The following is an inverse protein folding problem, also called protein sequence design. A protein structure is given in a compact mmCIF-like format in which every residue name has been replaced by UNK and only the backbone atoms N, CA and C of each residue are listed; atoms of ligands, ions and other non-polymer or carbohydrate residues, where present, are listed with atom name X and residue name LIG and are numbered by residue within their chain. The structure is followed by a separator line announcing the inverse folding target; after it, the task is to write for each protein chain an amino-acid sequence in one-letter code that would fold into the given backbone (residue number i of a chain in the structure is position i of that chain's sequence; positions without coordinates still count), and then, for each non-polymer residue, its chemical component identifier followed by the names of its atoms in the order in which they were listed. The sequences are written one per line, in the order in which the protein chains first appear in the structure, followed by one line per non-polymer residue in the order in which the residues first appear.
data_IF_928470385526
#
_entry.id   IF_928470385526
#
_cell.length_a   1.000
_cell.length_b   1.000
_cell.length_c   1.000
_cell.angle_alpha   90.00
_cell.angle_beta   90.00
_cell.angle_gamma   90.00
#
_symmetry.space_group_name_H-M   'P 1'
#
loop_
_entity.id
_entity.type
_entity.pdbx_description
1 polymer ?
#
# COMPACT_ATOMS: atom_id res chain seq x y z
N UNK A 1 -17.23 -14.64 1.72
CA UNK A 1 -18.31 -15.52 2.79
C UNK A 1 -17.82 -15.97 4.13
N UNK A 2 -16.19 -16.49 4.48
CA UNK A 2 -16.23 -16.92 5.98
C UNK A 2 -16.50 -15.37 7.04
N UNK A 3 -16.32 -14.61 5.76
CA UNK A 3 -16.08 -13.44 7.03
C UNK A 3 -17.71 -13.27 7.65
N UNK A 4 -18.54 -13.31 6.27
CA UNK A 4 -19.81 -13.24 6.41
C UNK A 4 -20.69 -14.16 7.42
N UNK A 5 -20.24 -15.47 7.12
CA UNK A 5 -20.46 -16.43 8.39
C UNK A 5 -20.19 -16.21 9.56
N UNK A 6 -19.31 -15.71 10.00
CA UNK A 6 -18.55 -15.58 11.28
C UNK A 6 -19.50 -14.82 12.31
N UNK A 7 -19.63 -13.60 11.78
CA UNK A 7 -21.03 -12.27 11.63
C UNK A 7 -22.27 -12.71 11.75
N UNK A 8 -22.68 -13.88 10.90
CA UNK A 8 -23.90 -14.00 11.10
C UNK A 8 -24.52 -15.38 12.50
N UNK A 9 -23.28 -16.53 12.62
CA UNK A 9 -23.14 -16.86 13.72
C UNK A 9 -23.02 -16.18 15.05
N UNK A 10 -22.11 -15.42 15.23
CA UNK A 10 -22.20 -13.97 16.39
C UNK A 10 -23.31 -13.50 16.84
N UNK A 11 -23.89 -13.41 15.48
CA UNK A 11 -25.81 -12.86 15.53
C UNK A 11 -26.88 -13.92 15.62
N UNK A 12 -26.50 -15.13 16.01
CA UNK A 12 -27.48 -16.13 15.93
C UNK A 12 -28.30 -15.84 14.27
N UNK A 13 -27.91 -15.46 13.34
CA UNK A 13 -28.59 -15.30 12.12
C UNK A 13 -28.37 -16.78 11.21
N UNK A 14 -29.93 -17.97 10.37
CA UNK A 14 -29.32 -18.05 9.65
C UNK A 14 -28.94 -17.84 8.85
N UNK A 15 -28.64 -18.48 7.45
CA UNK A 15 -28.31 -17.74 5.77
C UNK A 15 -29.37 -17.88 5.44
N UNK A 16 -30.88 -18.50 5.73
CA UNK A 16 -31.93 -18.21 5.13
C UNK A 16 -32.79 -17.26 5.65
N UNK A 17 -32.16 -16.66 6.70
CA UNK A 17 -32.76 -15.55 7.61
C UNK A 17 -31.32 -14.31 6.92
N UNK A 18 -30.76 -14.28 6.21
CA UNK A 18 -30.13 -12.93 6.27
C UNK A 18 -30.25 -11.98 5.54
N UNK A 19 -32.02 -11.70 5.47
CA UNK A 19 -32.48 -9.64 5.26
C UNK A 19 -32.65 -9.55 6.98
N UNK A 20 -32.60 -10.21 7.89
CA UNK A 20 -33.01 -9.59 9.91
C UNK A 20 -31.33 -9.47 9.90
N UNK A 21 -30.46 -9.10 9.03
CA UNK A 21 -29.15 -7.80 9.14
C UNK A 21 -29.67 -6.82 9.02
N UNK A 22 -30.57 -6.34 8.01
CA UNK A 22 -31.22 -5.26 7.47
C UNK A 22 -32.29 -4.37 8.82
N UNK A 23 -32.59 -5.05 10.06
CA UNK A 23 -33.09 -4.77 10.92
C UNK A 23 -32.13 -4.79 12.35
N UNK A 24 -31.26 -4.86 12.07
CA UNK A 24 -30.33 -5.06 12.93
C UNK A 24 -29.49 -3.35 13.68
N UNK A 25 -29.67 -2.81 14.48
CA UNK A 25 -29.09 -1.36 14.83
C UNK A 25 -27.70 -1.20 14.46
N UNK A 26 -27.20 -0.47 13.70
CA UNK A 26 -25.84 -0.30 12.88
C UNK A 26 -24.82 -0.73 14.75
N UNK A 27 -24.82 0.25 15.61
CA UNK A 27 -24.42 0.13 17.00
C UNK A 27 -24.10 -1.36 16.97
N UNK A 28 -25.14 -2.23 17.02
CA UNK A 28 -25.26 -3.72 17.11
C UNK A 28 -24.36 -4.72 16.54
N UNK A 29 -24.81 -4.51 15.23
CA UNK A 29 -23.81 -4.90 13.88
C UNK A 29 -22.20 -4.61 14.11
N UNK A 30 -22.36 -3.45 15.02
CA UNK A 30 -20.46 -2.84 15.00
C UNK A 30 -20.12 -3.83 16.21
N UNK A 31 -21.00 -3.93 17.44
CA UNK A 31 -20.29 -4.94 18.77
C UNK A 31 -20.28 -6.37 18.38
N UNK A 32 -21.04 -6.74 17.28
CA UNK A 32 -21.03 -8.36 16.73
C UNK A 32 -19.82 -8.25 16.31
N UNK A 33 -19.18 -7.26 14.97
CA UNK A 33 -18.34 -7.66 14.37
C UNK A 33 -17.17 -7.13 15.31
N UNK A 34 -16.80 -6.58 16.16
CA UNK A 34 -16.12 -6.43 17.26
C UNK A 34 -15.62 -7.79 18.73
N UNK A 35 -16.85 -8.34 18.28
CA UNK A 35 -17.02 -9.88 18.92
C UNK A 35 -16.43 -10.83 18.74
N UNK A 36 -16.42 -10.65 17.13
CA UNK A 36 -15.74 -11.53 16.41
C UNK A 36 -14.33 -11.54 16.31
N UNK A 37 -13.78 -10.32 16.46
CA UNK A 37 -13.05 -9.93 16.24
C UNK A 37 -11.67 -10.21 17.47
N UNK A 38 -12.92 -10.34 18.32
CA UNK A 38 -11.94 -10.43 19.91
C UNK A 38 -11.10 -11.81 19.64
N UNK A 39 -11.74 -12.97 18.59
CA UNK A 39 -11.54 -14.06 18.60
C UNK A 39 -10.38 -14.62 17.88
N UNK A 40 -10.10 -13.44 17.33
CA UNK A 40 -9.07 -13.49 16.09
C UNK A 40 -7.72 -12.71 16.51
N UNK A 41 -6.89 -13.41 15.81
CA UNK A 41 -4.86 -13.04 15.93
C UNK A 41 -4.48 -12.36 14.75
N UNK A 42 -3.63 -11.54 15.07
CA UNK A 42 -2.44 -11.26 13.90
C UNK A 42 -2.98 -11.21 12.76
N UNK A 43 -3.31 -9.98 12.43
CA UNK A 43 -3.74 -9.97 11.50
C UNK A 43 -5.04 -10.25 10.53
N UNK A 44 -5.54 -11.24 11.39
CA UNK A 44 -7.01 -12.14 10.65
C UNK A 44 -8.27 -11.07 11.08
N UNK A 45 -7.92 -10.36 10.73
CA UNK A 45 -9.30 -9.04 11.47
C UNK A 45 -10.54 -9.45 10.53
N UNK A 46 -11.94 -9.68 10.57
CA UNK A 46 -13.22 -9.41 9.96
C UNK A 46 -12.99 -8.64 8.90
N UNK A 47 -12.61 -8.64 7.94
CA UNK A 47 -12.67 -7.57 6.72
C UNK A 47 -14.08 -8.23 5.85
N UNK A 48 -14.84 -7.03 5.57
CA UNK A 48 -15.82 -7.10 3.88
C UNK A 48 -15.26 -5.91 2.64
N UNK A 49 -14.61 -6.67 2.02
CA UNK A 49 -13.79 -6.53 0.92
C UNK A 49 -14.92 -5.83 0.06
N UNK A 50 -14.41 -5.34 -1.13
CA UNK A 50 -15.04 -5.00 -2.47
C UNK A 50 -15.40 -5.72 -3.25
N UNK A 51 -16.72 -6.54 -3.59
CA UNK A 51 -16.81 -7.94 -4.13
C UNK A 51 -16.86 -7.50 -5.52
N UNK A 52 -16.76 -8.19 -6.66
CA UNK A 52 -17.33 -8.64 -7.83
C UNK A 52 -18.50 -8.89 -7.94
N UNK A 53 -19.46 -8.05 -7.89
CA UNK A 53 -21.26 -8.43 -7.58
C UNK A 53 -21.79 -9.16 -8.71
N UNK A 54 -21.14 -8.39 -10.24
CA UNK A 54 -21.83 -8.67 -11.49
C UNK A 54 -22.89 -7.41 -11.70
N UNK A 55 -23.39 -6.94 -10.70
CA UNK A 55 -24.35 -5.51 -11.08
C UNK A 55 -23.84 -4.20 -10.70
N UNK A 56 -23.34 -4.07 -9.75
CA UNK A 56 -22.53 -2.36 -9.62
C UNK A 56 -21.05 -2.80 -10.10
N UNK A 57 -20.09 -3.67 -9.84
CA UNK A 57 -18.58 -4.01 -9.62
C UNK A 57 -18.80 -5.34 -11.41
N UNK A 58 -18.43 -4.85 -12.04
CA UNK A 58 -18.94 -6.65 -13.08
C UNK A 58 -17.03 -6.88 -13.59
N UNK A 59 -16.24 -6.25 -13.71
CA UNK A 59 -14.99 -6.20 -14.04
C UNK A 59 -13.77 -5.78 -13.37
N UNK A 60 -12.84 -6.31 -13.39
CA UNK A 60 -11.61 -5.86 -12.67
C UNK A 60 -11.15 -4.61 -13.78
N UNK A 61 -10.67 -3.57 -13.54
CA UNK A 61 -9.92 -2.93 -14.55
C UNK A 61 -8.62 -3.24 -15.03
N UNK A 62 -7.89 -3.76 -14.38
CA UNK A 62 -6.58 -4.07 -14.26
C UNK A 62 -6.31 -5.40 -14.83
N UNK A 63 -7.54 -6.27 -15.68
CA UNK A 63 -6.93 -7.45 -15.72
C UNK A 63 -6.39 -8.41 -17.47
N UNK A 64 -6.89 -6.98 -18.01
CA UNK A 64 -6.73 -6.77 -19.39
C UNK A 64 -7.96 -7.25 -20.02
N UNK A 65 -9.11 -7.30 -19.87
CA UNK A 65 -10.08 -8.03 -20.29
C UNK A 65 -11.00 -6.41 -20.69
N UNK A 66 -12.39 -6.58 -20.18
CA UNK A 66 -13.40 -5.88 -20.50
C UNK A 66 -13.22 -4.35 -19.96
N UNK A 67 -13.01 -4.99 -18.37
CA UNK A 67 -12.76 -3.71 -17.89
C UNK A 67 -11.65 -2.44 -17.86
N UNK A 68 -10.39 -3.29 -18.14
CA UNK A 68 -8.93 -2.57 -18.71
C UNK A 68 -9.83 -1.39 -20.03
N UNK A 69 -10.35 -2.02 -21.17
CA UNK A 69 -11.16 -1.44 -21.79
C UNK A 69 -12.02 -0.16 -21.92
N UNK A 70 -12.67 -0.64 -20.89
CA UNK A 70 -13.54 0.74 -20.02
C UNK A 70 -12.68 1.68 -19.27
N UNK A 71 -11.74 1.32 -18.39
CA UNK A 71 -10.83 2.17 -18.21
C UNK A 71 -9.56 2.99 -18.29
N UNK A 72 -9.56 2.65 -20.10
CA UNK A 72 -8.01 2.94 -20.16
C UNK A 72 -7.87 4.46 -20.99
N UNK A 73 -8.91 5.54 -20.74
CA UNK A 73 -8.61 6.66 -21.20
C UNK A 73 -8.97 7.44 -19.77
N UNK A 74 -8.65 7.10 -18.75
CA UNK A 74 -9.48 7.58 -17.87
C UNK A 74 -7.52 7.51 -17.17
N UNK A 75 -7.14 9.08 -16.80
CA UNK A 75 -5.57 9.32 -16.37
C UNK A 75 -5.72 8.77 -15.01
N UNK A 76 -4.29 8.58 -14.32
CA UNK A 76 -4.51 7.73 -12.95
C UNK A 76 -3.02 8.04 -12.23
N UNK A 77 -2.96 8.93 -11.16
CA UNK A 77 -1.82 8.35 -10.26
C UNK A 77 -2.16 7.60 -9.30
N UNK A 78 -1.09 6.29 -8.92
CA UNK A 78 -1.12 5.73 -7.99
C UNK A 78 0.44 6.09 -6.94
N UNK A 79 -0.41 6.18 -5.61
CA UNK A 79 0.65 6.73 -4.85
C UNK A 79 0.68 6.35 -3.37
N UNK A 80 1.78 5.61 -3.01
CA UNK A 80 1.90 5.10 -1.83
C UNK A 80 3.25 5.47 -1.28
N UNK A 81 3.21 5.12 0.47
CA UNK A 81 4.15 5.45 1.24
C UNK A 81 5.56 5.25 1.51
N UNK A 82 6.43 5.51 1.51
CA UNK A 82 7.88 4.95 1.34
C UNK A 82 7.97 3.77 2.58
N UNK A 83 6.95 3.88 3.64
CA UNK A 83 6.94 2.64 4.54
C UNK A 83 5.02 2.13 4.41
N UNK A 84 4.79 2.06 3.71
CA UNK A 84 3.07 1.97 3.50
C UNK A 84 2.83 0.57 4.54
N UNK A 85 3.64 -0.49 4.07
CA UNK A 85 3.15 -1.65 4.28
C UNK A 85 3.70 -2.20 5.86
N UNK A 86 4.32 -0.78 6.83
CA UNK A 86 4.62 -0.54 8.23
C UNK A 86 2.79 -0.78 8.82
N UNK A 87 2.08 -0.24 8.20
CA UNK A 87 0.87 -0.40 8.09
C UNK A 87 0.00 -1.83 8.59
N UNK A 88 0.95 -3.08 8.40
CA UNK A 88 0.54 -4.31 9.10
C UNK A 88 1.25 -4.46 10.59
N UNK A 89 2.46 -4.13 10.73
CA UNK A 89 3.14 -3.75 11.96
C UNK A 89 1.96 -2.90 13.41
N UNK A 90 0.69 -2.50 13.09
CA UNK A 90 -0.28 -1.80 13.66
C UNK A 90 -1.00 -3.15 14.14
N UNK A 91 -1.19 -3.80 13.22
CA UNK A 91 -1.87 -5.25 13.65
C UNK A 91 -1.33 -6.50 13.73
N UNK A 92 0.32 -6.44 13.72
CA UNK A 92 1.13 -7.32 14.25
C UNK A 92 2.25 -7.09 14.54
N UNK A 93 2.67 -6.05 15.76
CA UNK A 93 3.64 -5.17 16.71
C UNK A 93 4.90 -6.17 16.56
N UNK A 94 4.62 -7.39 16.41
CA UNK A 94 6.15 -8.19 16.29
C UNK A 94 6.93 -8.14 14.82
N UNK A 95 6.44 -6.95 14.10
CA UNK A 95 6.83 -6.90 12.77
C UNK A 95 7.99 -5.65 13.11
N UNK A 96 7.47 -4.55 14.61
CA UNK A 96 8.67 -3.73 14.37
C UNK A 96 9.87 -4.27 15.72
N UNK A 97 9.24 -5.60 16.49
CA UNK A 97 10.37 -6.27 16.96
C UNK A 97 11.74 -7.22 16.99
N UNK A 98 11.49 -7.04 15.07
CA UNK A 98 12.26 -8.36 14.53
C UNK A 98 13.29 -8.02 14.14
N UNK A 99 14.27 -8.83 14.96
CA UNK A 99 16.13 -8.98 14.65
C UNK A 99 16.75 -9.58 13.71
N UNK A 100 18.01 -9.09 13.45
CA UNK A 100 18.60 -10.31 12.81
C UNK A 100 18.81 -11.89 13.02
N UNK A 101 18.34 -12.10 14.31
CA UNK A 101 18.42 -13.88 14.34
C UNK A 101 16.70 -13.95 14.13
N UNK A 102 15.56 -12.97 14.23
CA UNK A 102 14.12 -13.56 13.74
C UNK A 102 13.81 -13.46 12.79
N UNK A 103 14.36 -12.16 11.67
CA UNK A 103 13.93 -12.15 10.18
C UNK A 103 14.07 -13.38 9.39
N UNK A 104 15.01 -14.40 9.50
CA UNK A 104 15.10 -15.07 8.84
C UNK A 104 14.26 -16.31 9.19
N UNK A 105 13.72 -16.31 10.53
CA UNK A 105 13.01 -17.56 10.52
C UNK A 105 11.21 -16.67 10.24
N UNK A 106 11.58 -15.43 10.44
CA UNK A 106 9.48 -14.88 10.37
C UNK A 106 9.66 -15.09 8.40
N UNK A 107 10.65 -15.01 7.62
CA UNK A 107 10.48 -15.44 6.09
C UNK A 107 10.39 -16.62 5.48
N UNK A 108 11.37 -17.51 6.11
CA UNK A 108 10.76 -19.05 6.25
C UNK A 108 9.09 -19.76 6.83
N UNK A 109 8.32 -18.92 7.56
CA UNK A 109 7.38 -18.80 7.86
C UNK A 109 6.64 -18.19 7.23
N UNK A 110 6.94 -17.35 6.33
CA UNK A 110 6.55 -16.87 4.97
C UNK A 110 6.29 -17.36 3.56
N UNK A 111 7.09 -19.19 3.95
CA UNK A 111 7.34 -19.92 2.97
C UNK A 111 8.80 -19.89 2.23
N UNK A 112 9.41 -18.88 2.51
CA UNK A 112 10.74 -18.63 1.44
C UNK A 112 11.61 -20.05 2.06
N UNK A 113 12.43 -20.30 1.38
CA UNK A 113 13.72 -21.32 1.07
C UNK A 113 14.61 -20.53 2.19
N UNK A 114 15.77 -21.01 2.47
CA UNK A 114 16.92 -20.86 3.16
C UNK A 114 17.79 -19.65 2.14
N UNK A 115 18.04 -20.10 0.92
CA UNK A 115 18.38 -19.78 -0.08
C UNK A 115 17.93 -18.37 -0.30
N UNK A 116 16.48 -18.58 -0.75
CA UNK A 116 15.91 -17.15 -0.78
C UNK A 116 15.85 -16.31 0.40
N UNK A 117 16.05 -16.74 1.48
CA UNK A 117 15.98 -15.54 2.74
C UNK A 117 16.86 -15.04 2.74
N UNK A 118 18.15 -15.57 2.64
CA UNK A 118 19.69 -15.08 2.57
C UNK A 118 19.35 -14.14 1.32
N UNK A 119 19.15 -14.38 -0.01
CA UNK A 119 19.26 -13.31 -1.19
C UNK A 119 18.26 -12.14 -0.78
N UNK A 120 17.25 -12.37 0.10
CA UNK A 120 16.43 -11.40 0.25
C UNK A 120 17.10 -10.42 1.61
N UNK A 121 17.41 -11.07 2.31
CA UNK A 121 17.90 -10.25 3.47
C UNK A 121 19.00 -9.52 3.07
N UNK A 122 20.11 -9.85 2.22
CA UNK A 122 21.24 -9.77 1.62
C UNK A 122 20.80 -8.15 0.53
N UNK A 123 19.52 -8.19 -0.43
CA UNK A 123 19.10 -7.45 -1.69
C UNK A 123 18.64 -5.89 -0.84
N UNK A 124 17.97 -6.28 0.66
CA UNK A 124 17.45 -4.90 1.09
C UNK A 124 18.50 -4.50 2.15
N UNK A 125 19.62 -5.59 2.76
CA UNK A 125 20.51 -4.57 2.98
C UNK A 125 21.55 -4.28 2.37
N UNK A 126 21.44 -3.98 1.14
CA UNK A 126 22.39 -3.08 0.13
C UNK A 126 21.41 -1.89 -0.32
N UNK A 127 20.45 -2.20 -0.28
CA UNK A 127 19.66 -1.54 -1.40
C UNK A 127 19.18 0.01 -0.23
N UNK A 128 18.68 -0.41 0.73
CA UNK A 128 18.17 0.83 2.15
C UNK A 128 19.73 1.17 3.02
N UNK A 129 19.67 2.24 3.58
CA UNK A 129 20.54 3.17 4.26
C UNK A 129 20.45 2.63 5.64
N UNK A 130 21.46 1.78 6.32
CA UNK A 130 21.74 1.24 7.62
C UNK A 130 20.20 0.49 7.81
N UNK A 131 19.44 -0.36 7.13
CA UNK A 131 18.63 -0.89 7.71
C UNK A 131 18.07 -1.80 9.09
N UNK A 132 17.22 -1.68 9.80
CA UNK A 132 16.87 -2.69 10.94
C UNK A 132 16.24 -4.11 10.03
N UNK A 133 16.42 -4.71 10.75
CA UNK A 133 15.51 -6.16 10.18
C UNK A 133 13.95 -5.73 9.58
N UNK A 134 13.74 -4.80 10.91
CA UNK A 134 12.14 -4.45 10.46
C UNK A 134 12.08 -3.53 9.62
N UNK A 135 12.87 -2.73 8.99
CA UNK A 135 12.83 -1.82 7.68
C UNK A 135 13.31 -2.97 6.76
N UNK A 136 13.67 -4.21 6.84
CA UNK A 136 14.45 -4.91 5.37
C UNK A 136 12.67 -5.54 5.24
N UNK A 137 12.18 -5.94 6.23
CA UNK A 137 10.71 -6.70 6.11
C UNK A 137 9.74 -5.80 5.81
N UNK A 138 9.59 -4.36 6.12
CA UNK A 138 8.66 -3.65 5.79
C UNK A 138 9.11 -3.19 4.33
N UNK A 139 10.26 -3.13 3.81
CA UNK A 139 10.57 -2.46 2.47
C UNK A 139 10.42 -4.06 1.42
N UNK A 140 10.29 -5.50 1.76
CA UNK A 140 10.13 -6.04 1.12
C UNK A 140 8.16 -6.58 1.09
N UNK A 141 7.86 -6.36 1.71
CA UNK A 141 6.28 -5.50 2.05
C UNK A 141 5.66 -4.88 1.21
N UNK A 142 6.05 -3.83 0.82
CA UNK A 142 6.12 -2.37 0.30
C UNK A 142 6.76 -3.07 -1.19
N UNK A 143 7.27 -3.45 -1.86
CA UNK A 143 7.98 -3.90 -3.13
C UNK A 143 6.78 -5.25 -3.18
N UNK A 144 6.64 -6.35 -2.49
CA UNK A 144 5.64 -6.65 -3.01
C UNK A 144 4.80 -6.51 -3.54
N UNK A 145 3.92 -5.13 -2.63
CA UNK A 145 2.77 -5.54 -3.05
C UNK A 145 2.24 -3.93 -3.49
N UNK A 146 3.34 -2.98 -3.67
CA UNK A 146 2.37 -1.86 -3.97
C UNK A 146 3.62 -1.80 -5.58
N UNK A 147 4.62 -2.15 -6.07
CA UNK A 147 5.61 -2.35 -7.05
C UNK A 147 4.89 -3.40 -7.87
N UNK A 148 4.09 -4.21 -7.13
CA UNK A 148 3.42 -5.30 -7.88
C UNK A 148 2.30 -5.13 -8.86
N UNK A 149 1.64 -4.18 -7.61
CA UNK A 149 0.19 -3.61 -8.35
C UNK A 149 0.45 -2.36 -9.65
N UNK A 150 1.73 -1.74 -9.06
CA UNK A 150 1.98 -0.76 -10.14
C UNK A 150 2.36 -1.07 -11.96
N UNK A 151 2.85 -2.63 -11.27
CA UNK A 151 3.55 -3.25 -12.73
C UNK A 151 2.11 -3.69 -13.23
N UNK A 152 1.24 -4.00 -12.58
CA UNK A 152 0.09 -5.11 -13.18
C UNK A 152 -1.04 -3.84 -14.34
N UNK A 153 -1.39 -2.96 -12.96
CA UNK A 153 -1.60 -0.87 -13.96
C UNK A 153 -1.11 -1.06 -15.16
N UNK A 154 0.44 -1.10 -15.18
CA UNK A 154 1.21 -0.06 -15.67
C UNK A 154 1.25 -1.85 -17.29
N UNK A 155 1.30 -2.80 -17.00
CA UNK A 155 1.22 -3.83 -18.18
C UNK A 155 -0.27 -3.56 -19.12
N UNK A 156 -1.48 -3.68 -18.09
CA UNK A 156 -2.65 -3.73 -18.77
C UNK A 156 -2.64 -2.27 -19.56
N UNK A 157 -2.13 -1.04 -18.81
CA UNK A 157 -2.87 0.37 -20.05
C UNK A 157 -1.78 0.56 -20.95
N UNK A 158 -0.43 -0.48 -20.88
CA UNK A 158 0.53 -0.43 -22.22
C UNK A 158 -0.22 -1.17 -23.33
N UNK A 159 -0.81 -2.42 -22.84
CA UNK A 159 -1.08 -3.40 -23.96
C UNK A 159 -2.50 -3.01 -24.59
N UNK A 160 -3.31 -2.04 -23.71
CA UNK A 160 -4.51 -1.48 -24.46
C UNK A 160 -4.47 -0.15 -25.21
N UNK A 161 -3.04 0.67 -24.43
CA UNK A 161 -3.02 2.06 -24.95
C UNK A 161 -4.19 2.51 -24.24
N UNK A 162 -4.14 4.46 -24.56
CA UNK A 162 -4.73 5.24 -23.60
C UNK A 162 -4.54 6.23 -22.40
N UNK A 163 -5.05 6.78 -21.62
CA UNK A 163 -4.53 7.83 -20.74
C UNK A 163 -3.36 7.42 -20.21
N UNK A 164 -2.16 9.16 -19.97
CA UNK A 164 -0.68 8.96 -19.29
C UNK A 164 -1.51 8.10 -17.57
N UNK A 165 -0.49 7.13 -17.14
CA UNK A 165 -0.27 6.75 -15.73
C UNK A 165 1.06 7.31 -14.90
N UNK A 166 0.74 7.34 -13.75
CA UNK A 166 1.65 8.21 -13.03
C UNK A 166 1.89 7.42 -11.63
N UNK A 167 2.82 7.08 -11.36
CA UNK A 167 3.76 6.34 -10.03
C UNK A 167 4.70 7.59 -9.53
N UNK A 168 4.06 7.47 -7.63
CA UNK A 168 4.92 8.08 -6.84
C UNK A 168 4.72 7.59 -5.66
N UNK A 169 5.99 7.93 -4.63
CA UNK A 169 6.47 7.07 -3.62
C UNK A 169 6.58 9.24 -2.62
N UNK A 170 5.27 8.95 -1.61
CA UNK A 170 6.03 9.74 -0.26
C UNK A 170 7.05 9.51 0.64
N UNK A 171 7.90 10.39 0.46
CA UNK A 171 9.39 9.96 1.15
C UNK A 171 10.17 10.51 2.14
N UNK A 172 9.01 11.63 2.58
CA UNK A 172 9.24 12.75 3.63
C UNK A 172 8.76 11.65 5.14
N UNK A 173 9.51 11.66 5.46
CA UNK A 173 9.41 11.11 7.07
C UNK A 173 9.21 11.91 8.09
N UNK A 174 8.31 11.31 9.06
CA UNK A 174 8.18 11.60 10.31
C UNK A 174 9.31 11.56 11.47
N UNK A 175 9.22 12.22 12.21
CA UNK A 175 10.73 12.20 13.08
C UNK A 175 10.01 10.38 14.40
N UNK A 176 8.93 9.82 14.06
CA UNK A 176 8.92 8.71 14.49
C UNK A 176 9.86 7.30 13.98
N UNK A 177 11.04 6.97 14.75
CA UNK A 177 12.41 6.28 13.96
C UNK A 177 11.66 5.18 13.28
N UNK A 178 10.40 4.08 14.44
CA UNK A 178 10.08 3.06 13.82
C UNK A 178 8.70 3.46 12.62
N UNK A 179 7.74 4.69 12.89
CA UNK A 179 6.66 4.27 11.61
C UNK A 179 7.31 5.49 10.68
N UNK A 180 8.08 6.66 10.87
CA UNK A 180 8.85 7.39 9.65
C UNK A 180 7.81 7.98 8.31
N UNK A 181 7.83 7.05 7.31
CA UNK A 181 6.45 7.67 6.33
C UNK A 181 5.74 6.26 6.02
N UNK A 182 5.07 6.10 7.22
CA UNK A 182 4.09 4.53 7.19
C UNK A 182 3.06 5.19 6.46
N UNK A 183 1.70 4.44 6.48
CA UNK A 183 0.22 4.67 5.89
C UNK A 183 -0.17 5.46 6.03
N UNK A 184 -0.63 6.52 5.23
CA UNK A 184 -1.68 7.92 5.74
C UNK A 184 -1.08 8.96 6.41
N UNK A 185 0.60 8.91 6.90
CA UNK A 185 0.81 9.82 7.12
C UNK A 185 0.97 11.26 5.71
N UNK A 186 1.20 10.72 4.85
CA UNK A 186 1.17 11.80 3.47
C UNK A 186 -0.18 12.62 2.82
N UNK A 187 -1.67 12.18 3.97
CA UNK A 187 -3.04 12.85 3.87
C UNK A 187 -3.09 14.24 3.99
N UNK A 188 -2.27 14.87 5.12
CA UNK A 188 -2.07 16.27 5.36
C UNK A 188 -1.70 17.02 4.41
N UNK A 189 -0.22 16.34 4.03
CA UNK A 189 0.45 16.95 2.97
C UNK A 189 -0.02 17.23 1.68
N UNK A 190 -0.59 16.11 1.25
CA UNK A 190 -1.70 16.39 -0.10
C UNK A 190 -2.78 17.11 -0.44
N UNK A 191 -3.40 17.57 1.00
CA UNK A 191 -4.74 18.43 1.38
C UNK A 191 -4.22 19.57 1.61
N UNK A 192 -3.25 19.68 2.11
CA UNK A 192 -1.99 21.23 2.03
C UNK A 192 -2.46 21.60 3.74
N UNK A 193 -2.38 20.74 4.58
CA UNK A 193 -2.92 20.34 5.75
C UNK A 193 -1.76 20.03 6.78
N UNK A 194 -0.15 20.14 6.42
CA UNK A 194 0.59 19.53 7.10
C UNK A 194 0.42 20.88 8.45
N UNK A 195 0.55 21.38 8.62
CA UNK A 195 0.24 22.68 9.58
C UNK A 195 -1.09 22.10 10.62
N UNK A 196 -1.79 21.22 10.00
CA UNK A 196 -2.43 20.43 11.37
C UNK A 196 -2.03 19.43 11.92
N UNK A 197 -1.17 18.75 11.20
CA UNK A 197 -0.23 17.16 11.83
C UNK A 197 1.42 17.64 12.47
N UNK A 198 1.85 18.25 13.54
CA UNK A 198 2.64 18.57 13.89
C UNK A 198 3.38 17.79 14.23
N UNK A 199 2.71 16.32 14.56
CA UNK A 199 3.71 15.25 14.94
C UNK A 199 4.44 14.72 13.95
N UNK A 200 3.65 15.13 12.62
CA UNK A 200 4.78 14.62 11.47
C UNK A 200 5.92 15.23 10.81
N UNK A 201 6.47 16.00 11.92
CA UNK A 201 7.75 17.09 11.65
C UNK A 201 8.23 17.69 13.34
N UNK A 202 9.28 18.13 13.19
CA UNK A 202 10.24 18.53 14.25
C UNK A 202 10.26 20.17 13.89
N UNK A 203 10.30 21.36 14.86
CA UNK A 203 10.59 22.25 14.91
C UNK A 203 12.29 22.77 13.74
N UNK A 204 13.14 22.14 13.42
CA UNK A 204 13.54 22.16 12.70
C UNK A 204 13.31 21.78 11.50
N UNK A 205 12.80 21.11 10.76
CA UNK A 205 12.23 20.62 9.29
C UNK A 205 10.79 21.00 8.75
N UNK A 206 9.90 21.69 9.66
CA UNK A 206 9.09 22.46 9.36
C UNK A 206 8.74 23.15 8.43
N UNK A 207 9.41 24.44 7.85
CA UNK A 207 9.55 24.83 6.99
C UNK A 207 9.62 24.11 5.21
N UNK A 208 10.41 22.77 6.03
CA UNK A 208 10.55 22.08 4.41
C UNK A 208 9.47 20.88 4.38
N UNK A 209 8.87 20.45 5.80
CA UNK A 209 7.05 20.05 5.68
C UNK A 209 6.32 20.68 5.01
N UNK A 210 5.81 22.42 5.36
CA UNK A 210 5.45 22.92 4.44
C UNK A 210 5.76 22.73 3.22
N UNK A 211 6.93 23.02 2.66
CA UNK A 211 7.06 22.96 1.42
C UNK A 211 6.57 21.93 0.53
N UNK A 212 6.98 20.66 1.32
CA UNK A 212 6.80 19.68 0.62
C UNK A 212 4.99 19.62 0.48
N UNK A 213 4.34 19.56 1.50
CA UNK A 213 2.78 19.98 1.92
C UNK A 213 2.11 20.64 -0.07
N UNK A 214 3.17 22.01 -0.30
CA UNK A 214 2.63 22.72 -1.32
C UNK A 214 3.08 21.81 -2.46
N UNK A 215 4.07 21.81 -2.43
CA UNK A 215 4.82 20.78 -3.61
C UNK A 215 3.56 19.57 -4.03
N UNK A 216 3.25 18.60 -2.87
CA UNK A 216 2.29 17.96 -3.24
C UNK A 216 1.00 18.19 -3.41
N UNK A 217 0.36 19.25 -2.83
CA UNK A 217 -1.07 19.97 -3.00
C UNK A 217 -0.94 20.56 -4.42
N UNK A 218 0.14 21.34 -4.80
CA UNK A 218 0.32 21.64 -6.28
C UNK A 218 0.13 20.83 -7.66
N UNK A 219 0.60 19.66 -6.93
CA UNK A 219 0.70 18.66 -7.85
C UNK A 219 -0.69 18.24 -8.30
N UNK A 220 -1.34 17.65 -7.37
CA UNK A 220 -2.58 17.07 -7.30
C UNK A 220 -3.57 17.98 -8.13
N UNK A 221 -3.73 19.35 -7.57
CA UNK A 221 -4.46 20.26 -8.22
C UNK A 221 -3.86 20.62 -9.62
N UNK A 222 -2.62 20.24 -10.23
CA UNK A 222 -2.14 20.10 -11.55
C UNK A 222 -3.03 18.82 -12.78
N UNK A 223 -2.84 17.87 -11.77
CA UNK A 223 -3.30 16.77 -12.23
C UNK A 223 -4.79 17.24 -12.14
N UNK A 224 -5.27 17.35 -11.59
CA UNK A 224 -7.16 17.39 -11.50
C UNK A 224 -7.66 18.11 -12.63
N UNK A 225 -6.61 19.50 -13.14
CA UNK A 225 -6.91 20.58 -14.20
C UNK A 225 -6.55 19.96 -15.58
N UNK A 226 -5.53 19.59 -15.43
CA UNK A 226 -4.68 19.17 -16.89
C UNK A 226 -4.95 17.60 -16.86
N UNK A 227 -4.75 16.32 -16.31
CA UNK A 227 -3.60 15.18 -16.63
C UNK A 227 -3.01 15.30 -16.29
N UNK A 228 -1.90 16.30 -16.24
CA UNK A 228 -0.34 16.56 -16.03
C UNK A 228 0.01 16.52 -14.43
N UNK A 229 0.56 16.32 -13.52
CA UNK A 229 0.29 16.29 -12.26
C UNK A 229 1.83 16.73 -12.05
N UNK A 230 2.48 17.77 -12.96
CA UNK A 230 3.66 18.39 -12.85
C UNK A 230 3.25 19.68 -12.05
N UNK A 231 3.50 19.66 -10.59
CA UNK A 231 2.91 20.86 -10.29
C UNK A 231 3.95 22.28 -9.67
N UNK A 232 3.88 22.80 -8.97
CA UNK A 232 5.49 23.82 -8.30
C UNK A 232 6.65 22.64 -7.56
N UNK A 233 7.50 23.92 -7.26
CA UNK A 233 8.58 23.48 -6.81
C UNK A 233 8.85 21.39 -6.91
N UNK A 234 8.80 21.02 -7.95
CA UNK A 234 8.68 19.90 -8.51
C UNK A 234 9.79 19.63 -9.93
N UNK A 235 10.57 18.81 -10.24
CA UNK A 235 10.71 18.36 -11.30
C UNK A 235 9.31 17.77 -12.35
N UNK A 236 10.00 18.00 -13.58
CA UNK A 236 8.51 17.96 -14.52
C UNK A 236 8.95 15.87 -14.03
N UNK A 237 7.51 15.79 -14.34
CA UNK A 237 6.50 14.44 -13.71
C UNK A 237 5.99 13.75 -14.86
N UNK A 238 7.09 13.06 -15.63
CA UNK A 238 6.90 12.13 -16.63
C UNK A 238 6.15 11.09 -16.73
N UNK A 239 4.75 10.57 -17.14
CA UNK A 239 4.16 9.44 -17.30
C UNK A 239 4.91 8.19 -16.94
N UNK A 240 4.82 7.25 -16.25
CA UNK A 240 5.04 5.92 -15.88
C UNK A 240 5.25 5.25 -17.41
N UNK A 241 6.16 4.13 -17.58
CA UNK A 241 6.23 2.98 -18.53
C UNK A 241 7.14 2.08 -18.27
N UNK A 242 6.98 0.65 -19.03
CA UNK A 242 7.82 -0.02 -18.42
C UNK A 242 9.17 -0.11 -18.85
N UNK A 243 9.34 1.02 -19.57
CA UNK A 243 10.85 0.90 -19.77
C UNK A 243 11.66 1.68 -18.67
N UNK A 244 11.21 2.58 -18.59
CA UNK A 244 11.92 3.76 -17.32
C UNK A 244 11.54 3.76 -16.35
N UNK A 245 10.31 3.24 -16.15
CA UNK A 245 9.89 3.16 -14.72
C UNK A 245 9.60 4.62 -13.87
N UNK A 246 9.50 5.66 -14.27
CA UNK A 246 9.36 6.53 -14.12
C UNK A 246 8.79 6.92 -12.53
N UNK A 247 8.82 7.07 -11.49
CA UNK A 247 8.42 7.75 -9.70
C UNK A 247 8.78 8.55 -9.37
N UNK A 248 7.68 9.22 -9.14
CA UNK A 248 8.05 10.89 -8.40
C UNK A 248 7.97 10.30 -6.73
N UNK A 249 9.21 10.72 -6.49
CA UNK A 249 9.62 11.08 -4.94
C UNK A 249 9.27 12.06 -3.99
N UNK A 250 8.23 12.63 -3.44
CA UNK A 250 7.73 13.50 -2.62
C UNK A 250 8.36 13.51 -1.45
N UNK A 251 9.78 14.17 -1.59
CA UNK A 251 10.76 14.08 -0.24
C UNK A 251 10.80 16.11 -0.09
N UNK A 252 11.88 16.36 1.09
CA UNK A 252 11.97 17.83 1.38
C UNK A 252 12.47 18.36 -0.32
N UNK A 253 13.60 17.75 -1.15
CA UNK A 253 13.84 18.03 -2.36
C UNK A 253 13.16 16.99 -3.48
N UNK A 254 11.65 17.43 -3.96
CA UNK A 254 11.10 16.72 -4.42
C UNK A 254 12.14 16.17 -6.32
N UNK A 255 11.89 14.60 -6.18
CA UNK A 255 13.20 14.29 -7.56
C UNK A 255 11.87 13.14 -8.12
N UNK A 256 12.12 13.05 -9.26
CA UNK A 256 11.46 11.88 -10.66
C UNK A 256 12.81 10.95 -10.78
N UNK A 257 12.64 9.89 -10.48
CA UNK A 257 13.71 8.94 -9.90
C UNK A 257 13.22 7.37 -11.44
N UNK A 258 14.21 7.12 -12.17
CA UNK A 258 14.27 5.51 -13.04
C UNK A 258 14.22 4.64 -12.28
N UNK A 259 12.94 3.35 -12.59
CA UNK A 259 13.15 1.88 -11.43
C UNK A 259 13.62 2.00 -10.05
N UNK A 260 12.62 3.22 -9.53
CA UNK A 260 12.61 3.04 -8.05
C UNK A 260 12.61 1.82 -7.51
N UNK A 261 13.61 1.57 -6.68
CA UNK A 261 13.34 -0.29 -6.10
C UNK A 261 13.67 -1.48 -7.21
N UNK A 262 14.41 -1.03 -8.42
CA UNK A 262 14.61 -1.58 -9.07
C UNK A 262 14.97 -3.45 -8.97
N UNK A 263 15.95 -3.58 -7.89
CA UNK A 263 16.43 -4.73 -7.08
C UNK A 263 15.79 -5.44 -6.36
N UNK A 264 14.92 -5.26 -5.69
CA UNK A 264 14.11 -5.12 -4.97
C UNK A 264 12.63 -5.92 -5.95
N UNK A 265 12.31 -5.24 -6.92
CA UNK A 265 11.38 -4.94 -7.73
C UNK A 265 11.26 -6.70 -8.52
N UNK A 266 12.87 -6.57 -9.13
CA UNK A 266 13.41 -7.79 -9.78
C UNK A 266 13.48 -9.04 -8.81
N UNK A 267 13.21 -8.82 -7.44
CA UNK A 267 13.72 -9.71 -6.56
C UNK A 267 12.18 -10.54 -6.57
N UNK A 268 11.35 -9.53 -6.25
CA UNK A 268 10.35 -9.79 -6.26
C UNK A 268 9.21 -10.37 -6.79
N UNK A 269 9.30 -9.87 -8.19
CA UNK A 269 8.82 -10.68 -9.18
C UNK A 269 9.22 -12.19 -9.20
N UNK A 270 10.68 -12.48 -8.85
CA UNK A 270 11.40 -13.65 -8.96
C UNK A 270 11.05 -14.71 -8.18
N UNK A 271 10.56 -13.86 -6.88
CA UNK A 271 10.18 -15.00 -5.54
C UNK A 271 8.77 -15.26 -5.79
N UNK A 272 8.52 -17.14 -5.79
CA UNK A 272 7.82 -17.24 -5.49
C UNK A 272 6.60 -17.84 -3.97
N UNK A 273 6.93 -16.96 -3.29
CA UNK A 273 6.22 -17.23 -1.70
C UNK A 273 4.84 -16.07 -1.70
N UNK A 274 4.23 -16.64 -0.27
CA UNK A 274 3.29 -16.14 0.54
C UNK A 274 3.21 -15.14 1.19
N UNK A 275 3.60 -14.16 0.77
CA UNK A 275 4.05 -12.84 1.92
C UNK A 275 2.73 -12.49 2.56
N UNK A 276 2.59 -12.17 3.93
CA UNK A 276 1.22 -12.31 4.36
C UNK A 276 0.83 -10.63 3.76
N UNK A 277 -0.38 -11.26 3.27
CA UNK A 277 -1.50 -10.23 2.61
C UNK A 277 -2.32 -8.99 4.10
N UNK A 278 -3.27 -8.17 3.79
CA UNK A 278 -4.08 -8.26 4.60
C UNK A 278 -5.14 -8.72 4.25
N UNK A 279 -5.25 -9.20 5.40
CA UNK A 279 -6.78 -10.70 5.55
C UNK A 279 -6.29 -11.90 5.23
N UNK A 280 -6.07 -12.51 4.77
CA UNK A 280 -5.78 -13.87 4.46
C UNK A 280 -4.45 -14.91 4.65
N UNK A 281 -4.41 -15.89 5.62
CA UNK A 281 -3.66 -17.27 5.29
C UNK A 281 -4.66 -17.73 4.19
N UNK A 282 -4.37 -18.12 2.88
CA UNK A 282 -5.19 -18.99 2.14
C UNK A 282 -4.29 -20.32 2.98
N UNK A 283 -5.00 -20.72 3.87
CA UNK A 283 -4.66 -21.99 4.12
C UNK A 283 -5.48 -23.16 3.08
N UNK A 284 -4.92 -24.23 2.46
CA UNK A 284 -5.31 -25.60 2.11
C UNK A 284 -6.27 -26.16 2.81
#
# INVERSE_FOLDING_TARGET
MEDTYALLEQLGITKDNIDELERIPPEDLIKAMRAVNAGRENGNYLNFPVVLDGEVIKYNPFDGAEGSEYCKDIPIIICYTKHDMALLALFNPEIFELTDETLPLKLMEAGYTAEQTDRIIKTYTKMLDNPSAADIFIALMNDYHQLKFVDEVSKTKEGRGGANFYNCVFAFESPDPIQKAIHGIDVPFFFVNAYLAPCLYTAANKSEAFSVSDTCGSSWAAFARTGDPTGRNMPQWKPYDQKNRYTMLFKAESELVSDYHKEGRELVSALKGNLPGFGRREKE
#
